data_IF_423142631784
#
_entry.id   IF_423142631784
#
_cell.length_a   1.000
_cell.length_b   1.000
_cell.length_c   1.000
_cell.angle_alpha   90.00
_cell.angle_beta   90.00
_cell.angle_gamma   90.00
#
_symmetry.space_group_name_H-M   'P 1'
#
loop_
_entity.id
_entity.type
_entity.pdbx_description
1 polymer ?
#
# COMPACT_ATOMS: atom_id res chain seq x y z
N UNK A 1 13.39 10.40 -8.73
CA UNK A 1 13.09 8.95 -8.98
C UNK A 1 12.47 8.56 -8.05
N UNK A 2 11.08 8.68 -7.64
CA UNK A 2 10.24 8.18 -6.73
C UNK A 2 10.02 6.58 -7.82
N UNK A 3 10.51 5.68 -7.50
CA UNK A 3 9.82 4.04 -7.89
C UNK A 3 9.47 3.36 -7.22
N UNK A 4 8.03 3.73 -7.09
CA UNK A 4 7.98 1.99 -6.28
C UNK A 4 8.21 1.15 -7.06
N UNK A 5 9.86 0.54 -6.72
CA UNK A 5 10.53 -0.76 -7.12
C UNK A 5 10.22 -1.86 -6.06
N UNK A 6 9.14 -2.60 -6.63
CA UNK A 6 8.92 -3.78 -5.82
C UNK A 6 9.49 -5.00 -6.24
N UNK A 7 10.79 -4.78 -5.64
CA UNK A 7 11.94 -5.49 -6.46
C UNK A 7 12.08 -6.94 -5.90
N UNK A 8 11.16 -7.99 -7.18
CA UNK A 8 11.66 -9.42 -6.50
C UNK A 8 12.67 -9.37 -7.28
N UNK A 9 13.68 -9.53 -6.35
CA UNK A 9 14.88 -10.39 -6.54
C UNK A 9 15.08 -11.94 -7.08
N UNK A 10 14.62 -12.31 -8.26
CA UNK A 10 14.82 -13.72 -8.63
C UNK A 10 16.21 -14.09 -8.56
N UNK A 11 16.87 -14.72 -7.93
CA UNK A 11 18.34 -15.19 -7.76
C UNK A 11 18.57 -16.09 -8.48
N UNK A 12 18.41 -16.44 -9.77
CA UNK A 12 18.99 -17.41 -10.52
C UNK A 12 20.27 -18.10 -9.97
N UNK A 13 20.62 -19.02 -9.15
CA UNK A 13 21.93 -19.86 -8.41
C UNK A 13 21.78 -21.10 -9.77
N UNK A 14 22.37 -20.94 -10.93
CA UNK A 14 22.95 -21.83 -11.61
C UNK A 14 24.31 -22.62 -11.03
N UNK A 15 23.88 -24.07 -10.67
CA UNK A 15 24.99 -24.92 -10.07
C UNK A 15 24.61 -26.29 -10.62
N UNK A 16 25.29 -26.44 -11.59
CA UNK A 16 25.31 -27.56 -12.10
C UNK A 16 26.04 -28.78 -11.08
N UNK A 17 25.94 -29.47 -10.54
CA UNK A 17 27.07 -31.05 -10.21
C UNK A 17 26.20 -32.06 -10.75
N UNK A 18 26.99 -32.80 -11.45
CA UNK A 18 26.35 -34.57 -12.14
C UNK A 18 26.90 -35.24 -11.03
N UNK A 19 25.95 -36.02 -10.98
CA UNK A 19 26.33 -37.51 -10.69
C UNK A 19 25.06 -38.45 -10.38
N UNK A 20 25.36 -39.25 -11.30
CA UNK A 20 24.67 -40.99 -11.29
C UNK A 20 25.49 -41.79 -10.15
N UNK A 21 24.64 -42.79 -9.82
CA UNK A 21 24.48 -43.65 -9.39
C UNK A 21 23.32 -44.30 -8.77
N UNK A 22 23.23 -45.51 -9.40
CA UNK A 22 22.60 -46.12 -9.76
C UNK A 22 22.41 -46.95 -8.15
N UNK A 23 21.02 -47.94 -7.61
CA UNK A 23 21.22 -48.82 -6.73
C UNK A 23 19.62 -49.48 -6.79
N UNK A 24 19.22 -50.43 -7.04
CA UNK A 24 17.72 -51.47 -7.08
C UNK A 24 18.19 -51.76 -5.95
N UNK A 25 16.99 -51.90 -4.72
CA UNK A 25 16.66 -53.33 -3.79
C UNK A 25 15.09 -52.87 -3.30
N UNK A 26 14.74 -54.14 -3.53
CA UNK A 26 13.37 -54.62 -3.56
C UNK A 26 12.88 -54.75 -2.06
N UNK A 27 11.74 -54.47 -2.11
CA UNK A 27 11.01 -55.28 -0.89
C UNK A 27 10.59 -55.37 0.19
N UNK A 28 9.36 -54.63 0.76
CA UNK A 28 8.86 -55.43 1.85
C UNK A 28 7.42 -54.81 2.54
N UNK A 29 6.29 -55.19 2.69
CA UNK A 29 5.58 -55.11 3.28
C UNK A 29 5.13 -54.26 4.46
N UNK A 30 3.70 -53.00 4.00
CA UNK A 30 2.96 -52.29 5.35
C UNK A 30 2.89 -52.91 6.47
N UNK A 31 2.57 -51.84 7.60
CA UNK A 31 1.76 -52.68 8.72
C UNK A 31 1.18 -51.13 8.53
N UNK A 32 -0.19 -51.78 8.50
CA UNK A 32 -1.34 -50.07 9.44
C UNK A 32 -1.24 -50.00 10.33
N UNK A 33 -1.05 -48.59 10.89
CA UNK A 33 -1.55 -48.14 11.90
C UNK A 33 -2.23 -46.51 11.81
N UNK A 34 -3.30 -46.70 12.68
CA UNK A 34 -3.99 -45.75 13.15
C UNK A 34 -3.53 -44.24 13.50
N UNK A 35 -4.14 -42.72 13.19
CA UNK A 35 -4.63 -41.79 13.78
C UNK A 35 -3.60 -41.17 14.78
N UNK A 36 -3.15 -40.32 13.73
CA UNK A 36 -2.54 -39.61 14.57
C UNK A 36 -2.18 -38.03 13.88
N UNK A 37 -2.36 -36.78 14.36
CA UNK A 37 -2.43 -35.34 14.17
C UNK A 37 -1.16 -35.31 13.32
N UNK A 38 -1.68 -34.58 11.79
CA UNK A 38 -0.78 -33.64 10.68
C UNK A 38 -0.43 -32.33 11.50
N UNK A 39 1.13 -32.09 12.11
CA UNK A 39 1.50 -31.16 12.71
C UNK A 39 1.13 -29.66 11.57
N UNK A 40 0.45 -28.73 11.91
CA UNK A 40 -0.01 -27.05 11.34
C UNK A 40 1.64 -26.60 11.67
N UNK A 41 2.40 -26.76 10.56
CA UNK A 41 3.46 -26.11 10.42
C UNK A 41 3.55 -24.61 9.94
N UNK A 42 3.45 -23.40 10.75
CA UNK A 42 4.03 -22.11 11.06
C UNK A 42 2.56 -21.26 10.85
N UNK A 43 2.21 -21.16 11.59
CA UNK A 43 1.47 -19.58 11.99
C UNK A 43 1.87 -18.94 12.54
N UNK A 44 3.17 -18.64 13.23
CA UNK A 44 3.29 -17.57 14.07
C UNK A 44 2.95 -16.40 14.20
N UNK A 45 1.55 -16.58 14.89
CA UNK A 45 0.77 -15.54 15.53
C UNK A 45 1.74 -14.80 16.32
N UNK A 46 2.32 -13.86 16.02
CA UNK A 46 3.09 -12.69 17.42
C UNK A 46 2.33 -12.71 18.62
N UNK A 47 2.34 -13.46 19.17
CA UNK A 47 0.98 -13.23 20.63
C UNK A 47 1.43 -12.14 21.57
N UNK A 48 1.06 -11.08 21.59
CA UNK A 48 1.61 -10.07 22.59
C UNK A 48 1.38 -10.41 23.66
N UNK A 49 1.68 -11.06 24.38
CA UNK A 49 1.71 -11.20 26.06
C UNK A 49 1.59 -9.68 27.01
N UNK A 50 0.57 -9.29 27.12
CA UNK A 50 -0.29 -8.38 27.48
C UNK A 50 -1.65 -7.43 27.09
N UNK A 51 -2.72 -7.49 27.96
CA UNK A 51 -3.95 -7.00 27.08
C UNK A 51 -4.27 -6.47 25.78
N UNK A 52 -5.20 -6.61 25.24
CA UNK A 52 -5.38 -6.14 23.88
C UNK A 52 -4.68 -5.06 23.40
N UNK A 53 -4.31 -4.87 22.43
CA UNK A 53 -3.86 -2.99 22.15
C UNK A 53 -5.57 -2.44 21.14
N UNK A 54 -5.38 -1.38 21.85
CA UNK A 54 -6.40 -0.63 21.63
C UNK A 54 -5.92 0.09 20.25
N UNK A 55 -6.66 0.58 19.48
CA UNK A 55 -6.40 1.55 18.38
C UNK A 55 -7.25 2.49 18.28
N UNK A 56 -7.10 3.40 18.34
CA UNK A 56 -6.08 4.98 18.59
C UNK A 56 -5.75 4.25 20.17
N UNK A 57 -4.30 4.55 20.60
CA UNK A 57 -3.83 4.53 21.84
C UNK A 57 -4.77 5.30 22.83
N UNK A 58 -5.21 4.90 23.85
CA UNK A 58 -6.35 5.50 24.56
C UNK A 58 -6.12 7.35 25.05
N UNK A 59 -5.05 7.33 25.52
CA UNK A 59 -3.86 8.45 25.66
C UNK A 59 -3.54 9.82 24.19
N UNK A 60 -4.27 8.92 23.32
CA UNK A 60 -3.84 9.86 21.88
C UNK A 60 -5.03 10.97 21.46
N UNK A 61 -4.77 12.16 21.19
CA UNK A 61 -5.97 12.96 21.03
C UNK A 61 -6.12 12.98 19.57
N UNK A 62 -7.14 13.46 19.03
CA UNK A 62 -7.55 13.19 17.54
C UNK A 62 -6.98 14.76 16.93
N UNK A 63 -5.79 14.91 16.10
CA UNK A 63 -5.21 15.84 15.57
C UNK A 63 -6.06 16.07 14.77
N UNK A 64 -6.67 15.25 13.55
CA UNK A 64 -6.95 15.42 12.26
C UNK A 64 -8.02 14.59 11.76
N UNK A 65 -9.30 15.10 10.90
CA UNK A 65 -10.11 14.49 10.61
C UNK A 65 -10.89 15.28 9.42
N UNK A 66 -10.51 14.24 8.21
CA UNK A 66 -11.35 14.49 6.56
C UNK A 66 -12.76 12.98 6.70
N UNK A 67 -13.45 13.66 6.74
CA UNK A 67 -14.94 12.68 6.38
C UNK A 67 -15.39 12.86 4.89
N UNK A 68 -14.63 13.51 3.94
CA UNK A 68 -15.41 13.72 2.94
C UNK A 68 -16.95 14.14 2.30
N UNK A 69 -17.56 14.63 3.34
CA UNK A 69 -18.61 14.89 3.58
C UNK A 69 -19.80 15.85 2.88
N UNK A 70 -18.15 16.84 2.44
CA UNK A 70 -19.26 18.07 1.62
C UNK A 70 -19.32 17.83 0.24
N UNK A 71 -20.40 18.34 -0.25
CA UNK A 71 -20.22 18.80 -2.05
C UNK A 71 -18.75 18.46 -2.59
N UNK A 72 -17.97 18.96 -2.02
CA UNK A 72 -16.83 19.48 -3.14
C UNK A 72 -15.67 18.90 -2.22
N UNK A 73 -14.59 18.33 -2.90
CA UNK A 73 -13.24 18.36 -2.59
C UNK A 73 -12.74 19.80 -1.77
N UNK A 74 -12.59 19.12 -0.13
CA UNK A 74 -11.93 20.50 0.60
C UNK A 74 -10.58 20.42 0.03
N UNK A 75 -10.23 21.87 -1.06
CA UNK A 75 -9.09 22.21 -1.46
C UNK A 75 -7.95 23.14 -0.52
N UNK A 76 -8.42 23.24 0.97
CA UNK A 76 -7.12 23.68 1.97
C UNK A 76 -6.48 22.56 2.68
N UNK A 77 -6.94 21.33 2.01
CA UNK A 77 -6.59 19.69 2.68
C UNK A 77 -6.17 18.85 1.37
N UNK A 78 -6.53 19.53 0.76
CA UNK A 78 -6.02 18.05 -0.33
C UNK A 78 -6.25 19.02 -1.63
N UNK A 79 -5.19 18.46 -2.24
CA UNK A 79 -4.38 18.66 -3.74
C UNK A 79 -4.38 17.18 -4.61
N UNK A 80 -5.11 17.27 -5.73
CA UNK A 80 -5.43 16.12 -7.03
C UNK A 80 -3.86 15.92 -7.50
N UNK A 81 -2.92 16.59 -7.15
CA UNK A 81 -1.22 16.01 -8.05
C UNK A 81 -0.37 15.81 -6.87
N UNK A 82 0.52 14.59 -7.46
CA UNK A 82 1.61 14.54 -7.00
C UNK A 82 2.46 15.75 -6.76
N UNK A 83 3.40 17.04 -7.50
CA UNK A 83 3.83 17.76 -6.87
C UNK A 83 5.02 17.46 -6.77
N UNK A 84 5.42 16.15 -6.34
CA UNK A 84 6.89 15.46 -5.59
C UNK A 84 7.66 15.91 -5.98
N UNK A 85 8.14 15.96 -7.32
CA UNK A 85 9.45 15.33 -8.31
C UNK A 85 9.79 15.94 -9.24
N UNK A 86 8.84 17.19 -9.99
CA UNK A 86 9.03 17.44 -11.50
C UNK A 86 9.62 17.19 -12.21
N UNK A 87 10.16 15.94 -11.97
CA UNK A 87 10.70 15.07 -13.01
C UNK A 87 9.51 14.73 -14.35
N UNK A 88 8.48 14.29 -13.46
CA UNK A 88 7.96 13.45 -14.14
C UNK A 88 6.04 14.21 -14.70
N UNK A 89 6.20 15.41 -14.09
CA UNK A 89 5.49 16.06 -14.02
C UNK A 89 4.48 16.06 -12.72
N UNK A 90 2.97 16.88 -12.53
CA UNK A 90 2.42 17.18 -11.07
C UNK A 90 1.54 15.31 -11.65
N UNK A 91 0.87 15.07 -13.20
CA UNK A 91 0.04 13.91 -13.12
C UNK A 91 0.29 12.74 -13.84
N UNK A 92 1.22 12.10 -14.00
CA UNK A 92 2.12 11.01 -13.90
C UNK A 92 3.38 10.39 -12.92
N UNK A 93 3.30 9.38 -12.45
CA UNK A 93 3.84 8.88 -11.56
C UNK A 93 5.58 8.72 -12.54
N UNK A 94 5.16 7.40 -12.85
CA UNK A 94 6.25 6.68 -14.08
C UNK A 94 5.77 6.21 -14.16
N UNK A 95 6.80 4.96 -15.34
CA UNK A 95 6.55 4.23 -16.40
C UNK A 95 5.81 2.63 -15.61
N UNK A 96 5.79 2.40 -14.29
CA UNK A 96 5.22 1.43 -13.56
C UNK A 96 3.71 2.03 -13.59
N UNK A 97 2.99 2.65 -14.46
CA UNK A 97 1.67 3.20 -14.37
C UNK A 97 1.36 3.44 -15.47
N UNK A 98 -0.57 3.47 -16.11
CA UNK A 98 -0.57 3.42 -17.56
C UNK A 98 -1.45 4.60 -17.39
N UNK A 99 -1.72 5.51 -16.04
CA UNK A 99 -2.57 6.24 -15.99
C UNK A 99 -1.71 7.86 -15.80
N UNK A 100 -2.89 8.48 -16.55
CA UNK A 100 -2.88 10.16 -16.35
C UNK A 100 -3.90 10.18 -15.09
N UNK A 101 -3.61 11.31 -13.94
CA UNK A 101 -3.72 11.69 -12.97
C UNK A 101 -5.33 13.21 -13.31
N UNK A 102 -6.64 12.51 -13.60
CA UNK A 102 -7.51 13.58 -13.42
C UNK A 102 -8.22 13.98 -12.12
N UNK A 103 -8.42 15.44 -11.95
CA UNK A 103 -9.08 15.60 -11.11
C UNK A 103 -11.28 15.07 -11.12
N UNK A 104 -11.13 15.04 -12.47
CA UNK A 104 -12.59 14.23 -13.26
C UNK A 104 -12.86 12.74 -12.28
N UNK A 105 -11.51 12.55 -12.08
CA UNK A 105 -11.72 11.05 -11.39
C UNK A 105 -11.80 11.33 -9.51
N UNK A 106 -11.74 12.21 -8.76
CA UNK A 106 -11.78 12.84 -7.85
C UNK A 106 -13.35 12.71 -7.56
N UNK A 107 -13.86 11.65 -6.81
CA UNK A 107 -15.27 11.94 -6.45
C UNK A 107 -15.48 12.09 -5.42
N UNK A 108 -16.91 13.19 -5.22
CA UNK A 108 -17.22 13.15 -3.66
C UNK A 108 -18.85 12.34 -3.69
N UNK A 109 -18.87 11.21 -3.76
CA UNK A 109 -20.13 10.62 -3.54
C UNK A 109 -20.87 9.73 -1.83
N UNK A 110 -22.15 9.77 -2.17
CA UNK A 110 -22.42 9.05 -0.66
C UNK A 110 -22.09 9.41 0.57
N UNK A 111 -21.06 10.53 0.84
CA UNK A 111 -20.31 10.84 2.02
C UNK A 111 -19.41 10.27 1.69
N UNK A 112 -18.74 10.12 1.00
CA UNK A 112 -17.39 9.75 1.16
C UNK A 112 -16.54 9.93 -0.30
N UNK A 113 -14.99 9.48 -0.22
CA UNK A 113 -13.96 9.90 -1.90
C UNK A 113 -14.82 8.43 -2.28
N UNK A 114 -14.35 8.66 -3.75
CA UNK A 114 -14.27 7.50 -4.73
C UNK A 114 -13.60 8.12 -5.62
N UNK A 115 -12.13 7.37 -5.81
CA UNK A 115 -11.17 7.60 -6.26
C UNK A 115 -11.06 6.84 -8.08
N UNK A 116 -11.92 6.96 -8.85
CA UNK A 116 -11.92 6.80 -10.36
C UNK A 116 -10.68 5.83 -10.71
N UNK A 117 -10.25 4.74 -11.42
CA UNK A 117 -9.55 4.55 -12.36
C UNK A 117 -10.79 3.96 -13.49
N UNK A 118 -10.17 4.68 -14.64
CA UNK A 118 -11.19 4.03 -15.79
C UNK A 118 -10.40 4.13 -17.26
N UNK A 119 -10.12 3.07 -18.42
CA UNK A 119 -9.99 2.75 -19.56
C UNK A 119 -10.86 4.21 -20.40
N UNK A 120 -9.82 5.10 -20.30
CA UNK A 120 -10.37 6.30 -20.83
C UNK A 120 -9.28 7.35 -21.42
N UNK A 121 -8.84 7.55 -22.71
CA UNK A 121 -8.19 8.01 -22.94
C UNK A 121 -8.38 9.19 -22.69
N UNK A 122 -6.90 10.39 -22.76
CA UNK A 122 -6.56 11.74 -21.80
C UNK A 122 -5.72 11.75 -22.53
N UNK A 123 -5.71 13.67 -23.15
CA UNK A 123 -4.59 14.34 -23.31
C UNK A 123 -3.79 14.97 -22.14
N UNK A 124 -2.69 14.27 -21.79
CA UNK A 124 -1.86 15.16 -20.59
C UNK A 124 -1.07 16.17 -21.52
N UNK A 125 -1.14 17.65 -20.20
CA UNK A 125 -0.57 18.24 -20.51
C UNK A 125 0.78 18.76 -19.76
N UNK A 126 0.83 18.08 -18.54
CA UNK A 126 1.95 17.78 -17.57
C UNK A 126 2.06 16.56 -16.99
N UNK A 127 2.72 15.83 -17.67
CA UNK A 127 3.57 15.81 -19.05
C UNK A 127 2.75 15.58 -20.07
N UNK A 128 3.20 16.69 -21.38
CA UNK A 128 2.71 16.19 -22.22
C UNK A 128 2.46 14.80 -22.97
N UNK A 129 1.36 14.10 -23.14
CA UNK A 129 1.05 12.68 -23.79
C UNK A 129 -0.29 12.86 -24.01
N UNK A 130 -0.83 11.30 -24.73
CA UNK A 130 -1.99 10.58 -24.58
C UNK A 130 -1.85 9.53 -23.60
N UNK A 131 -2.43 9.43 -22.77
CA UNK A 131 -2.70 8.03 -21.88
C UNK A 131 -4.01 7.54 -22.04
N UNK A 132 -3.85 6.16 -21.89
CA UNK A 132 -4.76 5.47 -22.15
C UNK A 132 -6.07 5.00 -20.98
N UNK A 133 -5.83 5.60 -20.00
CA UNK A 133 -6.32 5.40 -18.71
C UNK A 133 -5.97 6.87 -17.93
N UNK A 134 -7.44 7.17 -17.25
CA UNK A 134 -7.06 8.34 -16.29
C UNK A 134 -7.33 7.48 -14.94
N UNK A 135 -7.05 8.17 -13.80
CA UNK A 135 -7.04 8.10 -12.60
C UNK A 135 -7.56 8.97 -11.57
N UNK A 136 -7.76 9.07 -10.12
CA UNK A 136 -7.85 9.75 -9.15
C UNK A 136 -7.07 9.71 -7.98
N UNK A 137 -6.24 10.60 -7.79
CA UNK A 137 -5.69 11.02 -6.28
C UNK A 137 -5.89 12.17 -5.63
N UNK A 138 -5.26 12.01 -4.40
CA UNK A 138 -5.68 12.91 -2.93
C UNK A 138 -4.13 12.77 -2.52
N UNK A 139 -3.46 14.16 -2.56
CA UNK A 139 -2.65 14.32 -1.27
C UNK A 139 -2.61 15.52 -0.44
N UNK A 140 -2.39 15.50 0.71
CA UNK A 140 -2.31 16.43 1.57
C UNK A 140 -0.87 17.25 1.73
N UNK A 141 -0.10 16.85 0.85
CA UNK A 141 1.65 17.96 0.60
C UNK A 141 0.85 19.19 0.53
N UNK A 142 1.66 19.75 1.53
CA UNK A 142 1.97 21.90 1.85
C UNK A 142 0.71 21.89 2.55
N UNK A 143 -0.79 20.57 3.05
CA UNK A 143 -1.84 21.47 3.72
C UNK A 143 -1.45 20.85 4.98
N UNK A 144 -1.58 19.58 5.47
CA UNK A 144 -1.46 18.57 6.31
C UNK A 144 -0.30 17.87 6.17
N UNK A 145 0.95 17.63 7.49
CA UNK A 145 1.60 16.92 7.33
C UNK A 145 1.63 16.31 9.29
N UNK A 146 1.98 15.33 9.73
CA UNK A 146 2.49 14.78 11.09
C UNK A 146 3.60 13.92 10.91
N UNK A 147 3.97 13.98 12.67
CA UNK A 147 5.41 13.57 12.53
C UNK A 147 4.98 13.00 14.11
N UNK A 148 4.78 11.39 13.85
CA UNK A 148 4.61 10.01 15.09
C UNK A 148 2.93 10.79 15.06
N UNK A 149 2.37 9.63 15.52
CA UNK A 149 0.66 9.44 16.04
C UNK A 149 0.02 7.93 15.13
N UNK A 150 -0.58 8.55 15.06
CA UNK A 150 -1.58 6.77 14.82
C UNK A 150 -2.52 7.22 13.73
N UNK A 151 -2.73 6.93 12.13
CA UNK A 151 -3.23 7.42 11.22
C UNK A 151 -4.33 5.78 11.14
N UNK A 152 -5.45 6.59 10.31
CA UNK A 152 -6.33 5.27 9.66
C UNK A 152 -7.51 5.95 8.66
N UNK A 153 -7.55 4.99 7.79
CA UNK A 153 -8.73 5.00 7.40
C UNK A 153 -9.18 4.41 7.21
N UNK A 154 -11.22 4.60 6.65
CA UNK A 154 -11.88 3.46 6.38
C UNK A 154 -12.03 3.24 5.14
N UNK A 155 -11.51 2.40 4.31
CA UNK A 155 -11.90 2.13 3.12
C UNK A 155 -12.33 0.60 2.42
N UNK A 156 -12.82 0.49 1.18
CA UNK A 156 -13.26 -0.08 0.53
C UNK A 156 -12.15 -0.23 -0.90
N UNK A 157 -11.34 -1.40 -0.84
CA UNK A 157 -10.36 -1.79 -1.99
C UNK A 157 -10.74 -2.26 -3.28
N UNK A 158 -10.96 -1.96 -4.42
CA UNK A 158 -11.25 -2.97 -5.84
C UNK A 158 -10.52 -3.80 -6.21
N UNK A 159 -10.80 -4.91 -6.91
CA UNK A 159 -9.86 -6.01 -7.44
C UNK A 159 -10.10 -5.37 -8.87
N UNK A 160 -9.12 -6.69 -9.18
CA UNK A 160 -8.85 -7.01 -10.88
C UNK A 160 -7.46 -6.75 -11.15
N UNK A 161 -7.10 -7.46 -12.08
CA UNK A 161 -5.60 -7.27 -12.57
C UNK A 161 -5.14 -6.00 -13.32
N UNK A 162 -4.16 -5.29 -12.62
CA UNK A 162 -3.51 -3.83 -13.37
C UNK A 162 -4.30 -3.17 -12.09
N UNK A 163 -4.94 -3.36 -11.27
CA UNK A 163 -5.47 -2.06 -10.33
C UNK A 163 -4.68 -2.05 -9.13
N UNK A 164 -4.77 -0.68 -8.88
CA UNK A 164 -3.39 -0.71 -8.05
C UNK A 164 -4.02 0.46 -6.69
N UNK A 165 -4.90 0.18 -6.25
CA UNK A 165 -4.79 1.71 -4.74
C UNK A 165 -3.94 1.44 -3.66
N UNK A 166 -3.49 2.41 -3.33
CA UNK A 166 -2.47 2.89 -2.62
C UNK A 166 -3.35 3.81 -1.29
N UNK A 167 -2.88 3.52 -0.17
CA UNK A 167 -2.56 4.43 0.99
C UNK A 167 -1.25 4.56 1.82
N UNK A 168 -0.52 5.67 1.44
CA UNK A 168 0.51 5.75 1.44
C UNK A 168 1.08 7.12 2.52
N UNK A 169 2.31 7.24 2.99
CA UNK A 169 3.02 8.50 3.26
C UNK A 169 3.97 8.53 2.83
N UNK A 170 4.27 10.10 2.42
CA UNK A 170 5.79 10.81 1.96
C UNK A 170 6.29 11.79 2.95
N UNK A 171 7.41 12.23 2.66
CA UNK A 171 8.10 13.28 3.42
C UNK A 171 8.06 14.45 3.24
N UNK A 172 7.66 15.40 3.77
CA UNK A 172 6.98 16.86 3.63
C UNK A 172 8.40 17.35 3.03
N UNK A 173 9.35 17.52 3.04
CA UNK A 173 10.70 18.07 2.72
C UNK A 173 10.99 17.99 1.21
N UNK A 174 10.28 16.88 0.48
CA UNK A 174 10.62 16.69 -1.42
C UNK A 174 11.53 16.09 -1.06
N UNK A 175 12.02 14.95 0.04
CA UNK A 175 13.28 14.44 0.07
C UNK A 175 12.60 12.80 -0.09
N UNK A 176 13.06 11.77 -0.64
CA UNK A 176 12.56 10.70 -1.11
C UNK A 176 14.00 9.37 -1.39
N UNK A 177 13.72 8.38 -0.51
CA UNK A 177 13.36 8.20 0.36
C UNK A 177 13.13 9.05 1.17
N UNK A 178 12.50 8.76 3.08
CA UNK A 178 11.77 7.96 2.85
C UNK A 178 10.37 7.77 2.38
N UNK A 179 9.17 6.44 2.94
CA UNK A 179 8.08 6.28 2.43
C UNK A 179 7.90 5.00 2.97
N UNK A 180 6.14 5.38 3.61
CA UNK A 180 5.42 4.14 3.96
C UNK A 180 4.05 3.47 3.16
N UNK A 181 4.52 2.92 2.78
CA UNK A 181 3.50 2.10 2.02
C UNK A 181 2.41 1.46 3.37
N UNK A 182 1.10 2.32 3.61
CA UNK A 182 0.38 1.76 4.75
C UNK A 182 -0.82 0.63 4.27
N UNK A 183 -1.15 0.52 3.21
CA UNK A 183 -1.96 0.01 2.60
C UNK A 183 -1.43 -0.61 1.02
N UNK A 184 -1.12 -0.76 0.39
CA UNK A 184 -0.79 -0.96 -1.07
C UNK A 184 -1.32 -2.15 -1.49
N UNK A 185 -2.10 -2.20 -2.49
CA UNK A 185 -3.06 -3.09 -3.26
C UNK A 185 -2.65 -3.69 -4.44
N UNK A 186 -1.82 -4.78 -4.42
CA UNK A 186 -1.51 -5.32 -6.24
C UNK A 186 -2.96 -6.28 -6.54
N UNK A 187 -4.07 -6.11 -7.08
CA UNK A 187 -4.73 -6.47 -7.35
C UNK A 187 -4.68 -7.80 -7.99
N UNK A 188 -3.66 -7.08 -8.87
CA UNK A 188 -3.58 -8.83 -9.81
C UNK A 188 -2.86 -9.71 -9.67
N UNK A 189 -2.21 -9.69 -8.23
CA UNK A 189 -1.56 -10.54 -7.05
C UNK A 189 -2.20 -10.77 -5.83
N UNK A 190 -3.56 -10.44 -6.06
CA UNK A 190 -4.51 -10.18 -4.70
C UNK A 190 -3.22 -10.48 -3.28
N UNK A 191 -2.29 -9.22 -3.11
CA UNK A 191 -1.92 -8.60 -1.91
C UNK A 191 -1.85 -8.06 -2.04
N UNK A 192 -1.79 -7.79 -0.46
CA UNK A 192 -1.79 -6.01 0.10
C UNK A 192 -0.15 -6.26 0.57
N UNK A 193 0.43 -5.46 0.35
CA UNK A 193 2.07 -4.62 0.25
C UNK A 193 2.10 -3.78 1.77
N UNK A 194 2.69 -4.09 2.61
CA UNK A 194 2.76 -2.99 3.55
C UNK A 194 4.11 -3.16 3.66
N UNK A 195 4.96 -2.00 3.39
CA UNK A 195 5.78 -1.54 3.07
C UNK A 195 6.60 -0.10 3.86
N UNK A 196 7.98 -0.09 3.85
CA UNK A 196 8.62 1.09 4.11
C UNK A 196 9.78 1.08 3.57
N UNK A 197 9.82 2.34 2.58
CA UNK A 197 10.86 2.78 2.03
C UNK A 197 12.54 3.22 2.50
N UNK A 198 13.38 3.36 3.05
CA UNK A 198 14.90 3.99 3.35
C UNK A 198 15.57 4.04 3.09
N UNK A 199 16.65 4.68 3.41
CA UNK A 199 18.27 5.06 2.75
C UNK A 199 18.17 6.56 1.90
N UNK A 200 19.02 6.57 1.80
CA UNK A 200 19.54 7.36 0.59
C UNK A 200 19.62 7.45 -0.75
N UNK A 201 19.07 7.54 -1.20
CA UNK A 201 19.40 7.66 -3.29
C UNK A 201 20.42 7.99 -3.77
N UNK A 202 21.18 6.50 -4.82
CA UNK A 202 20.26 6.09 -5.04
C UNK A 202 20.25 4.51 -4.31
N UNK A 203 20.78 4.43 -3.24
CA UNK A 203 20.85 3.98 -2.63
C UNK A 203 19.78 2.82 -1.53
N UNK A 204 18.84 2.55 -2.38
CA UNK A 204 17.45 2.61 -1.50
C UNK A 204 17.25 1.09 -0.61
N UNK A 205 16.56 1.01 0.15
CA UNK A 205 15.78 -0.10 0.73
C UNK A 205 14.71 -0.35 1.00
N UNK A 206 14.03 -1.47 0.65
CA UNK A 206 12.58 -1.97 1.08
C UNK A 206 12.45 -2.76 2.10
N UNK A 207 11.80 -2.82 3.34
CA UNK A 207 11.19 -3.09 4.34
C UNK A 207 10.07 -3.77 4.47
N UNK A 208 9.49 -4.65 4.06
CA UNK A 208 8.38 -4.58 3.37
C UNK A 208 7.56 -6.52 3.77
N UNK A 209 6.39 -6.65 4.13
CA UNK A 209 5.76 -7.49 3.62
C UNK A 209 4.42 -7.72 3.11
N UNK A 210 3.95 -8.71 2.84
CA UNK A 210 3.13 -9.11 1.79
C UNK A 210 2.06 -9.96 2.99
N UNK A 211 0.39 -9.69 2.76
CA UNK A 211 -0.64 -9.76 3.56
C UNK A 211 -1.25 -10.55 2.50
N UNK A 212 -1.82 -11.64 2.28
CA UNK A 212 -2.34 -12.35 1.06
C UNK A 212 -3.63 -12.97 1.64
N UNK A 213 -3.64 -12.65 2.64
CA UNK A 213 -5.45 -12.61 3.22
C UNK A 213 -6.04 -11.06 2.75
N UNK A 214 -6.84 -11.55 2.02
CA UNK A 214 -7.59 -10.75 0.61
C UNK A 214 -9.13 -10.89 0.59
N UNK A 215 -9.53 -11.32 1.87
CA UNK A 215 -11.17 -11.42 2.16
C UNK A 215 -11.60 -9.69 2.54
N UNK A 216 -10.70 -8.74 1.79
CA UNK A 216 -11.30 -7.46 2.14
C UNK A 216 -11.71 -6.52 0.69
N UNK A 217 -11.35 -7.50 -0.37
CA UNK A 217 -11.76 -6.92 -1.53
C UNK A 217 -13.41 -6.60 -1.97
N UNK A 218 -13.73 -5.10 -2.45
CA UNK A 218 -14.80 -5.29 -2.16
C UNK A 218 -15.47 -4.73 -0.68
N UNK A 219 -14.79 -5.07 0.01
CA UNK A 219 -15.52 -4.64 1.73
C UNK A 219 -14.89 -3.22 2.63
N UNK A 220 -15.89 -2.83 3.00
CA UNK A 220 -15.14 -1.68 4.20
C UNK A 220 -14.27 -2.55 4.91
N UNK A 221 -12.97 -2.19 5.44
CA UNK A 221 -12.06 -2.15 6.34
C UNK A 221 -11.34 -1.54 6.55
N UNK A 222 -10.62 -1.18 8.24
CA UNK A 222 -9.85 -0.45 8.32
C UNK A 222 -8.58 -0.99 8.68
N UNK A 223 -7.57 0.69 7.67
CA UNK A 223 -6.10 0.51 7.73
C UNK A 223 -5.72 1.41 8.27
N UNK A 224 -4.30 1.40 9.10
CA UNK A 224 -3.68 2.26 9.82
C UNK A 224 -2.21 2.02 10.47
N UNK A 225 -1.53 2.96 10.58
CA UNK A 225 -0.24 3.05 11.22
C UNK A 225 -0.03 3.44 12.39
N UNK A 226 0.36 2.94 13.30
CA UNK A 226 1.16 3.41 14.86
C UNK A 226 2.31 3.75 14.39
N UNK A 227 2.89 5.39 14.25
CA UNK A 227 3.81 5.24 14.21
C UNK A 227 4.37 6.44 15.46
N UNK A 228 5.86 5.57 15.76
CA UNK A 228 6.04 6.35 16.82
C UNK A 228 8.29 6.35 17.12
N UNK A 229 8.80 6.74 17.74
CA UNK A 229 10.13 7.19 17.52
C UNK A 229 10.94 5.83 16.95
N UNK A 230 11.87 5.28 15.96
CA UNK A 230 11.86 3.88 16.09
C UNK A 230 11.39 2.72 15.59
N UNK A 231 9.77 2.83 15.35
CA UNK A 231 8.65 2.05 15.65
C UNK A 231 7.32 2.29 14.78
N UNK A 232 7.20 1.56 13.78
CA UNK A 232 5.62 1.60 13.01
C UNK A 232 5.38 0.50 13.40
N UNK A 233 4.10 0.29 13.77
CA UNK A 233 2.68 -1.02 13.19
C UNK A 233 1.89 -0.95 12.33
N UNK A 234 1.61 -1.90 11.11
CA UNK A 234 0.71 -1.41 10.28
C UNK A 234 -0.82 -2.43 10.90
N UNK A 235 -1.74 -1.90 10.89
CA UNK A 235 -2.92 -2.48 11.64
C UNK A 235 -4.00 -2.58 10.52
N UNK A 236 -4.68 -3.60 10.59
CA UNK A 236 -5.88 -4.03 10.05
C UNK A 236 -6.88 -4.66 10.44
N UNK A 237 -7.83 -3.56 10.07
CA UNK A 237 -9.36 -4.03 11.33
C UNK A 237 -8.97 -4.06 13.04
N UNK A 238 -8.12 -3.23 13.55
CA UNK A 238 -7.41 -3.55 14.90
C UNK A 238 -6.42 -4.46 14.82
N UNK A 239 -6.23 -5.00 14.32
CA UNK A 239 -4.89 -6.03 14.30
C UNK A 239 -4.14 -5.74 13.33
N UNK A 240 -2.50 -5.70 14.55
CA UNK A 240 -1.22 -5.89 13.48
C UNK A 240 -1.03 -6.83 13.22
N UNK A 241 -0.51 -6.17 11.63
CA UNK A 241 -0.36 -7.18 10.71
C UNK A 241 1.57 -7.44 10.72
N UNK A 242 1.99 -6.29 10.71
CA UNK A 242 3.62 -5.58 10.50
C UNK A 242 4.16 -4.42 11.44
N UNK A 243 5.32 -5.38 12.01
CA UNK A 243 5.96 -4.11 12.82
C UNK A 243 7.46 -4.29 12.13
N UNK A 244 7.83 -2.76 12.06
CA UNK A 244 9.18 -1.89 11.98
C UNK A 244 9.65 -1.48 13.07
N UNK A 245 10.80 -1.67 13.11
CA UNK A 245 12.33 -1.43 14.45
C UNK A 245 12.76 -1.53 13.62
N UNK A 246 13.85 0.24 14.55
CA UNK A 246 15.02 1.07 14.34
C UNK A 246 15.20 2.08 14.05
N UNK A 247 16.45 2.33 13.77
CA UNK A 247 17.05 3.72 13.02
C UNK A 247 16.05 3.92 11.56
N UNK A 248 15.80 3.00 10.48
CA UNK A 248 15.61 3.26 9.53
C UNK A 248 13.91 3.68 9.18
N UNK A 249 12.90 3.42 10.81
CA UNK A 249 11.72 3.95 10.61
C UNK A 249 12.02 5.84 10.80
N UNK A 250 11.24 5.91 9.56
CA UNK A 250 11.22 7.55 9.26
C UNK A 250 11.07 8.21 10.61
N UNK A 251 11.68 9.51 10.79
CA UNK A 251 11.52 10.71 11.59
C UNK A 251 11.63 12.11 11.28
N UNK A 252 10.95 12.09 10.02
CA UNK A 252 10.38 13.40 9.43
C UNK A 252 9.08 13.76 9.30
N UNK A 253 8.78 15.06 9.49
CA UNK A 253 6.78 14.58 9.22
C UNK A 253 6.43 14.32 7.47
N UNK A 254 5.57 13.95 7.78
CA UNK A 254 5.17 13.62 6.82
C UNK A 254 3.58 13.57 6.01
N UNK A 255 3.39 13.18 5.01
CA UNK A 255 2.12 14.34 4.02
C UNK A 255 1.01 12.24 3.57
N UNK A 256 0.00 12.67 3.33
CA UNK A 256 -0.77 11.59 3.34
C UNK A 256 -1.15 11.27 1.88
N UNK A 257 -0.64 10.42 1.15
CA UNK A 257 -1.53 10.20 -0.70
C UNK A 257 -2.79 8.77 -0.28
N UNK A 258 -3.73 9.08 -0.60
CA UNK A 258 -4.68 8.56 -1.67
C UNK A 258 -4.94 8.35 -3.03
N UNK A 259 -5.01 7.13 -3.57
CA UNK A 259 -4.24 7.37 -5.35
C UNK A 259 -4.94 5.25 -5.54
N UNK A 260 -5.69 5.97 -7.17
CA UNK A 260 -6.02 4.50 -7.52
C UNK A 260 -5.36 4.22 -8.73
N UNK A 261 -4.36 3.85 -9.02
CA UNK A 261 -3.57 3.31 -9.81
C UNK A 261 -3.49 2.68 -11.20
N UNK A 262 -3.29 2.55 -12.53
CA UNK A 262 -3.37 1.84 -13.00
C UNK A 262 -1.92 0.96 -13.69
N UNK A 263 -1.78 -0.02 -13.24
CA UNK A 263 -0.37 -0.27 -12.82
C UNK A 263 -0.06 -1.12 -14.45
N UNK A 264 1.16 -0.79 -15.61
CA UNK A 264 1.72 -0.98 -16.08
C UNK A 264 2.41 -2.62 -16.28
N UNK A 265 2.42 -3.18 -17.38
CA UNK A 265 3.56 -4.46 -17.36
C UNK A 265 4.51 -4.89 -16.44
N UNK A 266 5.68 -3.41 -16.57
CA UNK A 266 6.56 -3.36 -15.04
C UNK A 266 6.27 -3.04 -13.75
N UNK A 267 4.82 -2.60 -13.53
CA UNK A 267 4.53 -2.00 -12.50
C UNK A 267 3.70 -3.52 -11.34
N UNK A 268 3.17 -3.48 -10.18
CA UNK A 268 3.25 -4.80 -9.18
C UNK A 268 2.19 -5.22 -9.44
N UNK A 269 1.34 -4.87 -9.46
CA UNK A 269 -0.44 -5.19 -9.94
C UNK A 269 -0.31 -5.86 -11.69
N UNK A 270 0.94 -5.82 -12.43
CA UNK A 270 0.75 -5.98 -13.70
C UNK A 270 -0.19 -5.51 -14.84
N UNK A 271 0.00 -5.59 -15.70
CA UNK A 271 -1.27 -4.75 -17.01
C UNK A 271 -2.33 -5.26 -17.07
N UNK A 272 -3.27 -4.16 -17.00
CA UNK A 272 -4.76 -5.04 -17.06
C UNK A 272 -5.53 -5.96 -18.13
N UNK A 273 -5.67 -6.99 -18.29
CA UNK A 273 -6.81 -7.45 -19.06
C UNK A 273 -8.18 -7.48 -19.71
N UNK A 274 -8.49 -8.47 -20.37
CA UNK A 274 -9.72 -8.29 -21.00
C UNK A 274 -10.88 -8.63 -19.48
N UNK A 275 -10.44 -9.26 -18.51
CA UNK A 275 -11.45 -9.49 -17.62
C UNK A 275 -11.66 -8.22 -16.50
N UNK A 276 -10.39 -7.52 -16.46
CA UNK A 276 -10.42 -6.02 -15.37
C UNK A 276 -11.56 -4.99 -15.90
N UNK A 277 -12.03 -4.98 -15.14
CA UNK A 277 -13.46 -4.29 -15.08
C UNK A 277 -13.16 -2.18 -14.81
N UNK A 278 -13.50 -2.04 -15.72
CA UNK A 278 -13.27 -0.45 -15.43
C UNK A 278 -14.58 -0.07 -15.81
N UNK A 279 -15.35 1.71 -15.51
CA UNK A 279 -14.55 2.35 -14.30
C UNK A 279 -14.48 1.35 -12.93
N UNK A 280 -13.25 1.43 -12.32
CA UNK A 280 -13.37 0.84 -10.85
C UNK A 280 -13.19 1.77 -9.74
N UNK A 281 -13.11 1.73 -8.23
CA UNK A 281 -13.03 2.95 -7.29
C UNK A 281 -12.65 2.10 -6.03
N UNK A 282 -11.50 3.68 -5.70
CA UNK A 282 -11.07 3.25 -4.43
C UNK A 282 -12.06 4.08 -4.06
N UNK A 283 -12.63 3.76 -2.67
CA UNK A 283 -13.35 4.47 -1.74
C UNK A 283 -12.88 4.69 -0.60
N UNK A 284 -12.95 6.05 -0.11
CA UNK A 284 -12.37 5.92 1.75
C UNK A 284 -13.62 6.90 2.16
N UNK A 285 -14.33 6.58 3.51
CA UNK A 285 -15.46 7.15 4.44
C UNK A 285 -14.25 8.12 4.73
N UNK A 286 -13.12 8.15 5.69
CA UNK A 286 -12.47 9.62 6.60
C UNK A 286 -11.16 8.89 6.21
N UNK A 287 -10.59 9.80 6.65
CA UNK A 287 -9.30 9.92 7.18
C UNK A 287 -9.03 10.73 8.21
N UNK A 288 -8.13 10.07 9.57
CA UNK A 288 -7.74 10.40 10.77
C UNK A 288 -6.95 10.13 11.34
N UNK A 289 -6.39 11.34 12.12
CA UNK A 289 -5.12 11.09 12.58
C UNK A 289 -5.24 11.66 14.18
N UNK A 290 -4.48 10.96 14.78
CA UNK A 290 -4.69 10.85 16.55
C UNK A 290 -2.80 11.19 16.94
N UNK A 291 -2.47 11.82 17.67
CA UNK A 291 -1.41 12.11 18.44
C UNK A 291 -1.01 12.15 20.07
N UNK A 292 -0.22 11.78 20.35
CA UNK A 292 -0.13 11.74 21.73
C UNK A 292 -0.01 13.61 22.50
N UNK A 293 -0.42 13.44 23.14
CA UNK A 293 -0.65 14.99 24.03
C UNK A 293 0.86 15.57 23.96
N UNK A 294 0.73 17.39 23.82
CA UNK A 294 2.13 17.80 23.93
C UNK A 294 2.11 17.54 25.48
N UNK A 295 3.74 17.06 25.80
CA UNK A 295 4.20 16.87 26.92
C UNK A 295 4.44 18.54 27.83
#
# INVERSE_FOLDING_TARGET
MAVCFSGVLSGAVTGVVSGVVSGVVSGAEAPSVVGGDLVEAGRQSIAVRGGAQVFPPMEYQLAFEERFAGPELNRDLWSTSLRVFGRWGDRYHNDSYLNYLSDEDVLLENGHLRLRAEHRSVEGDNPPGVYDYSSGMVSSHDKFSFQYGYIEIRAKFPGGRGVWPCFWLMPQGHQWPPEFDIAEYYAGRRMMHLGLCHGDFPEINWDSDANEDVDFEGAWNTYGLLWTPGRALWIQNGVVKREAKGSHVPSVPMYVILSNGVSSKIGPSGAPDAQTKFPNYFEVEYVKVWQAPDK
#
